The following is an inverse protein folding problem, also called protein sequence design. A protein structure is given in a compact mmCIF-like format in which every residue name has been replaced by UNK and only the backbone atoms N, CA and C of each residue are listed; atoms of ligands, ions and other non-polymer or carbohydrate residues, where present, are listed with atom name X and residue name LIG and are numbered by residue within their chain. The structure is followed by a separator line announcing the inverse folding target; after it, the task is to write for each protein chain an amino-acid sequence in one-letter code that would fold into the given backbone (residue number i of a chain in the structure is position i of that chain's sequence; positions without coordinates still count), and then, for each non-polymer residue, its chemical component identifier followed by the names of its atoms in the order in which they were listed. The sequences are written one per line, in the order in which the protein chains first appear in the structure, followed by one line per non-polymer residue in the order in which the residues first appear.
data_IF_068235520189
#
_entry.id   IF_068235520189
#
_cell.length_a   1.000
_cell.length_b   1.000
_cell.length_c   1.000
_cell.angle_alpha   90.00
_cell.angle_beta   90.00
_cell.angle_gamma   90.00
#
_symmetry.space_group_name_H-M   'P 1'
#
loop_
_entity.id
_entity.type
_entity.pdbx_description
1 polymer ?
#
# COMPACT_ATOMS: atom_id res chain seq x y z
N UNK A 1 6.32 23.06 -15.21
CA UNK A 1 6.22 22.01 -14.04
C UNK A 1 7.50 21.15 -14.23
N UNK A 2 8.16 20.87 -13.05
CA UNK A 2 9.91 20.32 -13.58
C UNK A 2 8.81 18.65 -12.82
N UNK A 3 8.70 17.95 -14.06
CA UNK A 3 8.07 16.74 -14.22
C UNK A 3 9.08 15.34 -12.78
N UNK A 4 10.37 15.75 -13.17
CA UNK A 4 11.04 14.81 -12.27
C UNK A 4 10.89 14.81 -10.43
N UNK A 5 10.47 16.25 -10.27
CA UNK A 5 10.14 15.89 -9.25
C UNK A 5 7.98 15.70 -8.55
N UNK A 6 7.66 15.56 -9.69
CA UNK A 6 6.06 14.98 -9.73
C UNK A 6 6.25 13.73 -8.95
N UNK A 7 5.32 13.72 -7.96
CA UNK A 7 5.55 12.65 -6.67
C UNK A 7 3.82 12.18 -7.01
N UNK A 8 3.25 11.14 -6.76
CA UNK A 8 2.33 10.62 -7.09
C UNK A 8 2.26 8.93 -7.53
N UNK A 9 1.13 8.23 -7.67
CA UNK A 9 0.85 6.89 -7.81
C UNK A 9 -0.14 6.58 -8.75
N UNK A 10 -0.27 5.84 -10.24
CA UNK A 10 -0.81 5.04 -10.25
C UNK A 10 -1.31 3.43 -9.65
N UNK A 11 -2.37 3.00 -9.78
CA UNK A 11 -2.63 2.05 -8.71
C UNK A 11 -2.73 0.68 -9.66
N UNK A 12 -1.71 0.40 -10.38
CA UNK A 12 -1.92 -0.55 -11.11
C UNK A 12 -1.32 -1.78 -10.72
N UNK A 13 -2.56 -2.61 -10.10
CA UNK A 13 -2.10 -4.15 -9.70
C UNK A 13 -3.15 -4.97 -10.46
N UNK A 14 -2.70 -5.74 -10.91
CA UNK A 14 -2.77 -7.19 -11.84
C UNK A 14 -3.50 -7.86 -10.81
N UNK A 15 -2.44 -8.66 -9.85
CA UNK A 15 -2.70 -9.96 -9.13
C UNK A 15 -3.64 -9.32 -8.08
N UNK A 16 -4.31 -8.33 -7.48
CA UNK A 16 -5.32 -7.91 -6.99
C UNK A 16 -6.84 -7.85 -7.46
N UNK A 17 -6.83 -7.70 -9.09
CA UNK A 17 -7.65 -8.34 -10.05
C UNK A 17 -7.97 -9.70 -9.94
N UNK A 18 -7.08 -10.18 -10.00
CA UNK A 18 -7.07 -12.03 -10.61
C UNK A 18 -7.59 -12.22 -8.75
N UNK A 19 -7.10 -11.98 -7.62
CA UNK A 19 -7.40 -12.87 -6.36
C UNK A 19 -8.98 -11.84 -6.31
N UNK A 20 -9.72 -10.81 -6.66
CA UNK A 20 -10.32 -10.10 -6.06
C UNK A 20 -11.86 -10.94 -6.99
N UNK A 21 -11.65 -10.78 -8.44
CA UNK A 21 -12.23 -11.29 -9.46
C UNK A 21 -12.34 -12.73 -10.18
N UNK A 22 -10.79 -13.27 -9.66
CA UNK A 22 -10.49 -14.98 -10.25
C UNK A 22 -10.37 -14.83 -11.96
N UNK A 23 -10.25 -13.35 -12.42
CA UNK A 23 -9.73 -12.92 -13.80
C UNK A 23 -8.84 -12.37 -14.31
N UNK A 24 -8.03 -13.43 -15.27
CA UNK A 24 -7.17 -12.44 -15.76
C UNK A 24 -7.93 -11.84 -16.40
N UNK A 25 -6.66 -10.58 -17.31
CA UNK A 25 -7.32 -9.28 -18.54
C UNK A 25 -5.60 -9.36 -19.16
N UNK A 26 -5.89 -9.54 -20.17
CA UNK A 26 -5.05 -9.48 -21.57
C UNK A 26 -3.51 -9.84 -20.78
N UNK A 27 -2.45 -9.30 -21.57
CA UNK A 27 -1.44 -9.07 -20.91
C UNK A 27 -0.79 -8.06 -20.31
N UNK A 28 -0.79 -8.43 -18.88
CA UNK A 28 -0.29 -7.34 -17.30
C UNK A 28 1.26 -7.37 -17.91
N UNK A 29 1.80 -8.48 -18.01
CA UNK A 29 2.91 -8.26 -18.33
C UNK A 29 3.36 -6.94 -18.98
N UNK A 30 2.74 -7.13 -20.33
CA UNK A 30 3.28 -6.07 -21.20
C UNK A 30 2.74 -4.59 -20.45
N UNK A 31 1.15 -4.93 -20.08
CA UNK A 31 1.26 -3.34 -19.81
C UNK A 31 1.60 -3.35 -18.30
N UNK A 32 2.39 -3.89 -17.82
CA UNK A 32 3.18 -2.95 -16.19
C UNK A 32 4.03 -2.45 -17.33
N UNK A 33 4.98 -3.08 -18.42
CA UNK A 33 6.14 -3.10 -18.80
C UNK A 33 6.01 -1.30 -19.47
N UNK A 34 4.92 -0.82 -20.04
CA UNK A 34 4.58 -0.23 -21.25
C UNK A 34 4.16 0.61 -19.42
N UNK A 35 4.01 0.97 -18.42
CA UNK A 35 3.71 1.82 -17.68
C UNK A 35 4.73 2.25 -16.84
N UNK A 36 5.75 1.23 -16.98
CA UNK A 36 6.76 1.86 -16.53
C UNK A 36 7.85 2.82 -17.62
N UNK A 37 8.15 2.30 -18.51
CA UNK A 37 8.46 3.12 -19.82
C UNK A 37 7.76 4.29 -20.02
N UNK A 38 6.78 4.64 -20.20
CA UNK A 38 5.81 5.56 -20.54
C UNK A 38 6.08 6.68 -19.13
N UNK A 39 6.42 6.19 -17.82
CA UNK A 39 7.01 7.03 -16.73
C UNK A 39 8.54 7.59 -16.56
N UNK A 40 9.04 7.13 -17.37
CA UNK A 40 10.51 6.80 -17.29
C UNK A 40 10.97 8.42 -17.15
N UNK A 41 10.45 9.14 -17.46
CA UNK A 41 10.92 10.58 -17.56
C UNK A 41 10.55 11.06 -15.44
N UNK A 42 9.76 10.26 -14.86
CA UNK A 42 8.70 10.80 -13.53
C UNK A 42 9.60 9.80 -12.00
N UNK A 43 10.52 10.02 -12.32
CA UNK A 43 11.34 8.74 -11.15
C UNK A 43 10.47 8.93 -9.86
N UNK A 44 9.63 9.78 -9.72
CA UNK A 44 9.10 9.57 -8.11
C UNK A 44 7.67 9.07 -7.78
N UNK A 45 7.48 9.09 -9.78
CA UNK A 45 5.72 8.69 -9.70
C UNK A 45 6.07 6.81 -9.65
N UNK A 46 5.09 6.47 -8.99
CA UNK A 46 4.94 4.86 -8.77
C UNK A 46 3.57 4.22 -9.77
N UNK A 47 3.89 3.29 -10.26
CA UNK A 47 2.96 2.47 -11.38
C UNK A 47 2.12 1.58 -11.15
N UNK A 48 2.67 0.61 -10.26
CA UNK A 48 2.40 -1.06 -9.43
C UNK A 48 2.04 -0.74 -8.26
N UNK A 49 1.34 -1.04 -7.85
CA UNK A 49 0.87 -1.25 -6.43
C UNK A 49 0.93 -2.41 -6.42
N UNK A 50 1.05 -3.01 -4.63
CA UNK A 50 0.63 -4.24 -3.97
C UNK A 50 -0.30 -3.99 -3.13
N UNK A 51 -1.72 -4.17 -3.16
CA UNK A 51 -2.67 -3.88 -2.27
C UNK A 51 -3.47 -4.70 -1.50
N UNK A 52 -1.74 -4.74 -0.57
CA UNK A 52 -2.13 -6.08 0.72
C UNK A 52 -3.50 -5.75 1.79
N UNK A 53 -4.25 -4.38 1.32
CA UNK A 53 -5.33 -4.05 2.25
C UNK A 53 -6.83 -4.82 1.71
N UNK A 54 -6.40 -5.51 0.46
CA UNK A 54 -7.58 -6.63 0.09
C UNK A 54 -7.02 -7.80 1.10
N UNK A 55 -6.22 -8.41 1.29
CA UNK A 55 -5.68 -9.64 2.19
C UNK A 55 -6.06 -9.26 3.55
N UNK A 56 -5.69 -7.98 4.12
CA UNK A 56 -6.25 -7.22 5.14
C UNK A 56 -7.74 -7.36 5.89
N UNK A 57 -8.36 -6.79 4.98
CA UNK A 57 -9.94 -6.91 4.76
C UNK A 57 -10.79 -7.99 4.40
N UNK A 58 -10.32 -9.09 3.92
CA UNK A 58 -10.22 -10.44 4.31
C UNK A 58 -10.02 -11.26 5.67
N UNK A 59 -9.41 -10.58 6.43
CA UNK A 59 -8.77 -11.04 8.05
C UNK A 59 -7.87 -11.57 7.79
N UNK A 60 -6.62 -11.16 6.73
CA UNK A 60 -5.51 -11.88 7.54
C UNK A 60 -4.88 -11.86 8.44
N UNK A 61 -3.91 -12.27 9.24
CA UNK A 61 -3.40 -12.11 9.93
C UNK A 61 -2.14 -10.78 9.69
N UNK A 62 -1.77 -10.13 10.31
CA UNK A 62 -0.52 -9.08 10.39
C UNK A 62 0.28 -9.45 9.24
N UNK A 63 0.96 -10.41 10.27
CA UNK A 63 2.35 -11.33 10.08
C UNK A 63 2.22 -12.06 8.34
N UNK A 64 0.96 -12.40 8.11
CA UNK A 64 0.48 -13.43 6.76
C UNK A 64 0.02 -11.61 5.88
N UNK A 65 -0.47 -10.84 6.14
CA UNK A 65 -0.71 -9.56 5.08
C UNK A 65 0.63 -8.97 4.36
N UNK A 66 2.00 -8.93 5.63
CA UNK A 66 2.98 -8.38 5.34
C UNK A 66 3.75 -9.76 4.69
N UNK A 67 4.11 -10.90 4.58
CA UNK A 67 4.26 -11.86 3.83
C UNK A 67 3.80 -12.18 2.05
N UNK A 68 2.67 -12.04 2.45
CA UNK A 68 1.69 -11.63 1.41
C UNK A 68 2.15 -10.76 0.56
N UNK A 69 2.41 -9.85 1.29
CA UNK A 69 2.58 -8.21 0.52
C UNK A 69 4.07 -8.47 -0.46
N UNK A 70 4.65 -9.04 0.56
CA UNK A 70 6.47 -9.12 0.13
C UNK A 70 6.96 -10.16 -0.92
N UNK A 71 5.81 -11.11 -1.17
CA UNK A 71 5.58 -12.18 -2.20
C UNK A 71 5.37 -11.71 -3.06
N UNK A 72 4.22 -10.73 -3.24
CA UNK A 72 3.55 -10.40 -4.37
C UNK A 72 4.54 -9.18 -4.74
N UNK A 73 5.10 -8.25 -4.30
CA UNK A 73 6.29 -6.88 -4.45
C UNK A 73 7.23 -8.10 -5.19
N UNK A 74 7.66 -9.54 -4.53
CA UNK A 74 9.04 -10.05 -5.39
C UNK A 74 8.33 -10.89 -6.62
N UNK A 75 7.04 -10.98 -6.91
CA UNK A 75 7.07 -11.91 -8.15
C UNK A 75 6.56 -10.39 -9.09
N UNK A 76 7.04 -9.34 -8.83
CA UNK A 76 6.34 -7.81 -9.77
C UNK A 76 8.34 -7.88 -10.12
N UNK A 77 9.19 -8.34 -9.18
CA UNK A 77 10.48 -7.91 -9.52
C UNK A 77 10.80 -8.86 -10.10
N UNK A 78 10.80 -10.24 -9.97
CA UNK A 78 10.97 -11.85 -10.75
C UNK A 78 10.25 -11.12 -12.01
N UNK A 79 9.04 -11.50 -12.37
CA UNK A 79 8.52 -11.24 -13.84
C UNK A 79 9.18 -10.03 -14.80
N UNK A 80 9.41 -8.97 -14.32
CA UNK A 80 9.50 -7.66 -14.89
C UNK A 80 11.02 -7.14 -15.03
N UNK A 81 11.85 -8.40 -14.10
CA UNK A 81 13.45 -8.53 -14.61
C UNK A 81 13.52 -9.34 -15.63
N UNK A 82 12.63 -10.53 -15.38
CA UNK A 82 13.07 -11.82 -16.59
C UNK A 82 12.73 -10.68 -17.96
N UNK A 83 11.92 -10.09 -17.53
CA UNK A 83 11.29 -9.44 -18.87
C UNK A 83 12.43 -8.21 -19.56
N UNK A 84 13.33 -7.79 -19.16
CA UNK A 84 14.46 -6.92 -19.19
C UNK A 84 14.43 -5.81 -18.63
N UNK A 85 14.05 -5.28 -17.19
CA UNK A 85 13.20 -4.65 -16.94
C UNK A 85 14.84 -4.67 -15.86
N UNK A 86 15.50 -3.52 -14.94
CA UNK A 86 16.14 -3.31 -14.29
C UNK A 86 15.75 -3.46 -12.96
N UNK A 87 15.77 -4.30 -12.23
CA UNK A 87 15.30 -4.44 -10.65
C UNK A 87 15.13 -3.06 -9.95
N UNK A 88 16.43 -2.28 -10.01
CA UNK A 88 16.39 -0.89 -9.51
C UNK A 88 15.38 -0.08 -9.85
N UNK A 89 15.03 -0.14 -11.42
CA UNK A 89 13.56 0.26 -11.63
C UNK A 89 12.37 -0.24 -11.48
N UNK A 90 12.07 -1.36 -11.08
CA UNK A 90 11.06 -2.14 -11.25
C UNK A 90 10.86 -1.76 -9.69
N UNK A 91 11.42 -1.84 -8.84
CA UNK A 91 11.68 -1.77 -7.27
C UNK A 91 10.85 -0.24 -6.92
N UNK A 92 11.57 0.57 -8.11
CA UNK A 92 11.30 2.11 -7.77
C UNK A 92 9.82 2.20 -8.05
N UNK A 93 9.18 1.55 -8.81
CA UNK A 93 7.67 2.03 -9.32
C UNK A 93 6.84 1.28 -8.45
N UNK A 94 7.19 0.42 -7.74
CA UNK A 94 6.65 -0.23 -6.74
C UNK A 94 5.68 0.69 -5.77
N UNK A 95 4.86 0.73 -5.20
CA UNK A 95 3.41 1.20 -3.64
C UNK A 95 3.01 -0.18 -3.27
N UNK A 96 3.31 -0.23 -1.72
CA UNK A 96 3.03 -0.63 -0.95
C UNK A 96 1.51 -0.40 -0.49
N UNK A 97 0.24 -0.75 -0.57
CA UNK A 97 -0.83 -0.60 0.29
C UNK A 97 -1.33 -1.83 1.30
N UNK A 98 -0.86 -1.20 2.41
CA UNK A 98 -1.12 -2.30 3.52
C UNK A 98 -2.53 -1.77 4.47
N UNK A 99 -3.42 -2.63 4.98
CA UNK A 99 -4.10 -2.38 5.68
C UNK A 99 -3.76 -1.71 7.22
N UNK A 100 -4.57 -1.28 8.19
CA UNK A 100 -4.18 -0.78 9.33
C UNK A 100 -5.28 -1.65 10.21
N UNK A 101 -4.90 -2.67 11.01
CA UNK A 101 -5.82 -3.40 12.17
C UNK A 101 -5.53 -3.44 13.45
N UNK A 102 -6.35 -3.86 14.46
CA UNK A 102 -6.73 -3.39 15.77
C UNK A 102 -5.44 -3.39 16.32
N UNK A 103 -4.46 -3.73 15.95
CA UNK A 103 -2.98 -4.64 17.04
C UNK A 103 -2.05 -3.68 17.32
N UNK A 104 -2.09 -2.13 17.46
CA UNK A 104 -1.96 -1.06 17.76
C UNK A 104 -0.03 -1.43 17.65
N UNK A 105 0.36 -1.86 18.25
CA UNK A 105 1.93 -2.47 18.69
C UNK A 105 2.48 -3.25 17.32
N UNK A 106 2.03 -4.24 16.58
CA UNK A 106 1.93 -5.16 15.68
C UNK A 106 1.69 -4.10 14.45
N UNK A 107 1.04 -3.24 14.74
CA UNK A 107 1.17 -2.31 13.09
C UNK A 107 1.85 -1.81 13.20
N UNK A 108 2.94 -1.05 14.11
CA UNK A 108 4.23 -0.19 14.34
C UNK A 108 4.90 -1.24 13.91
N UNK A 109 5.03 -2.25 14.34
CA UNK A 109 6.61 -3.48 13.95
C UNK A 109 6.57 -4.11 12.49
N UNK A 110 5.41 -4.13 12.44
CA UNK A 110 5.17 -4.63 10.64
C UNK A 110 5.23 -3.21 9.45
N UNK A 111 4.90 -2.06 9.54
CA UNK A 111 5.34 -1.45 8.74
C UNK A 111 7.24 -0.82 9.24
N UNK A 112 7.73 -1.25 10.22
CA UNK A 112 9.32 -0.73 10.71
C UNK A 112 9.76 -2.59 9.55
N UNK A 113 9.45 -3.75 9.79
CA UNK A 113 9.58 -4.85 9.61
C UNK A 113 9.56 -4.82 8.11
N UNK A 114 8.64 -4.32 7.48
CA UNK A 114 8.23 -4.26 6.01
C UNK A 114 9.17 -3.63 4.88
N UNK A 115 9.54 -2.44 5.82
CA UNK A 115 11.00 -1.83 5.41
C UNK A 115 12.52 -2.17 5.23
N UNK A 116 12.36 -3.34 6.01
CA UNK A 116 14.24 -3.57 6.46
C UNK A 116 13.84 -4.93 5.28
N UNK A 117 13.08 -5.81 5.26
CA UNK A 117 12.60 -6.83 4.66
C UNK A 117 12.62 -7.21 3.18
N UNK A 118 12.12 -5.49 2.66
CA UNK A 118 11.98 -5.47 1.57
C UNK A 118 13.21 -4.53 0.71
N UNK A 119 13.91 -3.83 1.71
CA UNK A 119 15.49 -3.62 1.07
C UNK A 119 16.06 -5.16 1.01
N UNK A 120 16.31 -5.71 2.08
CA UNK A 120 16.69 -7.40 1.52
C UNK A 120 16.26 -8.07 0.00
N UNK A 121 15.00 -8.15 0.02
CA UNK A 121 14.27 -8.07 -1.59
C UNK A 121 15.33 -8.26 -2.57
N UNK A 122 15.12 -6.44 -2.38
CA UNK A 122 15.71 -5.54 -3.50
C UNK A 122 17.09 -5.97 -3.83
N UNK A 123 17.51 -6.00 -2.22
CA UNK A 123 18.89 -6.41 -2.66
C UNK A 123 19.88 -7.70 -2.92
N UNK A 124 18.83 -8.66 -3.15
CA UNK A 124 19.02 -9.90 -3.25
C UNK A 124 19.10 -9.71 -5.23
N UNK A 125 18.49 -8.92 -5.71
CA UNK A 125 18.41 -8.59 -7.18
C UNK A 125 19.64 -7.74 -8.13
N UNK A 126 19.93 -6.71 -6.81
CA UNK A 126 20.67 -5.89 -7.03
C UNK A 126 21.21 -5.29 -6.08
N UNK A 127 22.45 -5.60 -5.32
CA UNK A 127 23.21 -5.20 -4.00
C UNK A 127 23.53 -3.45 -4.50
N UNK A 128 23.53 -3.46 -5.41
CA UNK A 128 23.66 -2.19 -5.71
C UNK A 128 22.66 -0.64 -5.55
N UNK A 129 21.55 -1.46 -5.57
CA UNK A 129 20.21 -0.93 -5.68
C UNK A 129 19.74 -0.06 -4.28
N UNK A 130 20.76 0.60 -3.50
CA UNK A 130 19.96 0.99 -2.40
C UNK A 130 18.94 2.08 -1.96
N UNK A 131 19.25 3.17 -3.13
CA UNK A 131 18.07 4.16 -3.11
C UNK A 131 16.61 3.46 -3.85
N UNK A 132 17.37 2.58 -4.34
CA UNK A 132 15.41 1.74 -4.95
C UNK A 132 15.08 0.70 -4.05
N UNK A 133 15.87 0.10 -3.15
CA UNK A 133 15.08 -0.15 -1.86
C UNK A 133 14.49 -0.13 -0.92
N UNK A 134 14.17 1.83 -1.46
CA UNK A 134 13.14 2.47 -0.42
C UNK A 134 11.70 2.19 -0.21
N UNK A 135 10.99 0.81 0.48
CA UNK A 135 9.54 0.89 0.14
C UNK A 135 9.18 2.20 0.29
N UNK A 136 8.22 2.41 -0.85
CA UNK A 136 6.95 3.32 -0.37
C UNK A 136 5.86 2.47 0.12
N UNK A 137 5.39 3.22 1.32
CA UNK A 137 3.40 2.77 1.76
C UNK A 137 3.05 3.74 1.90
N UNK A 138 2.00 3.11 1.86
CA UNK A 138 0.33 3.58 1.75
C UNK A 138 -0.08 2.97 3.00
N UNK A 139 -0.58 3.21 3.78
CA UNK A 139 -1.45 2.90 4.73
C UNK A 139 -3.07 3.04 4.45
N UNK A 140 -3.92 2.07 5.15
CA UNK A 140 -5.74 2.37 4.85
C UNK A 140 -6.17 1.64 6.35
N UNK A 141 -6.72 2.70 6.77
CA UNK A 141 -7.79 1.71 8.04
C UNK A 141 -8.42 0.57 7.55
N UNK A 142 -8.17 -0.52 8.63
CA UNK A 142 -9.15 -1.69 8.15
C UNK A 142 -10.93 -2.03 7.97
N UNK A 143 -11.17 -2.28 7.28
CA UNK A 143 -12.78 -2.10 7.03
C UNK A 143 -13.00 -3.67 8.22
N UNK A 144 -12.35 -4.29 8.10
CA UNK A 144 -12.91 -5.73 8.52
C UNK A 144 -12.88 -5.76 10.31
N UNK A 145 -11.85 -4.67 10.84
CA UNK A 145 -12.29 -4.19 12.52
C UNK A 145 -13.68 -3.30 12.39
N UNK A 146 -14.14 -2.67 11.72
CA UNK A 146 -15.75 -1.85 11.59
C UNK A 146 -16.56 -2.21 12.19
N UNK A 147 -17.36 -1.58 13.29
CA UNK A 147 -18.72 -2.79 13.76
C UNK A 147 -19.75 -1.98 13.11
N UNK A 148 -20.71 -2.27 13.16
CA UNK A 148 -22.35 -2.50 12.20
C UNK A 148 -22.69 -1.69 13.66
N UNK A 149 -22.75 -2.14 14.97
CA UNK A 149 -23.56 -1.45 16.47
C UNK A 149 -22.72 -0.71 17.02
N UNK A 150 -23.06 0.19 17.09
CA UNK A 150 -22.56 1.44 17.88
C UNK A 150 -21.29 2.05 16.68
N UNK A 151 -22.21 2.46 15.41
CA UNK A 151 -21.20 2.69 14.56
C UNK A 151 -20.08 3.75 14.80
N UNK A 152 -20.54 4.74 15.71
CA UNK A 152 -19.27 6.01 16.35
C UNK A 152 -18.54 5.50 16.76
N UNK A 153 -18.27 4.56 17.48
CA UNK A 153 -16.88 3.97 18.04
C UNK A 153 -15.99 3.85 17.10
N UNK A 154 -16.38 3.36 15.51
CA UNK A 154 -15.48 3.24 15.05
C UNK A 154 -14.81 4.41 14.65
N UNK A 155 -14.56 5.54 14.81
CA UNK A 155 -14.03 7.04 15.19
C UNK A 155 -13.18 6.96 16.14
N UNK A 156 -13.14 5.84 17.33
CA UNK A 156 -11.97 5.73 18.37
C UNK A 156 -10.99 4.45 17.20
N UNK A 157 -11.51 3.74 17.14
CA UNK A 157 -11.07 2.55 16.24
C UNK A 157 -9.67 3.42 15.04
N UNK A 158 -10.47 3.66 14.26
CA UNK A 158 -9.66 4.26 13.02
C UNK A 158 -8.92 5.59 13.47
N UNK A 159 -9.20 6.16 14.79
CA UNK A 159 -8.13 7.20 14.92
C UNK A 159 -6.75 6.30 15.60
N UNK A 160 -6.93 5.16 16.77
CA UNK A 160 -6.01 4.55 17.04
C UNK A 160 -4.74 3.48 15.67
N UNK A 161 -5.97 3.01 14.48
CA UNK A 161 -5.33 2.20 13.30
C UNK A 161 -4.22 3.58 13.15
N UNK A 162 -4.51 4.87 12.76
CA UNK A 162 -4.23 5.76 12.08
C UNK A 162 -2.75 6.04 12.65
N UNK A 163 -3.23 6.56 14.25
CA UNK A 163 -1.80 6.32 15.07
C UNK A 163 -0.95 5.65 15.05
N UNK A 164 -0.99 4.51 14.89
CA UNK A 164 -0.11 3.13 14.49
C UNK A 164 0.74 3.28 13.37
N UNK A 165 0.11 3.71 12.44
CA UNK A 165 0.44 3.89 10.91
C UNK A 165 1.17 5.05 11.33
N UNK A 166 1.13 6.03 11.62
CA UNK A 166 1.83 7.24 11.63
C UNK A 166 2.75 7.66 12.60
N UNK A 167 2.85 6.47 13.88
CA UNK A 167 3.89 6.17 14.33
C UNK A 167 4.70 5.11 13.65
N UNK A 168 4.22 4.02 13.07
CA UNK A 168 5.29 3.15 11.99
C UNK A 168 5.91 4.09 10.86
N UNK A 169 5.45 5.21 10.69
CA UNK A 169 6.18 5.95 9.79
C UNK A 169 5.45 5.52 8.70
N UNK A 170 4.62 5.40 8.06
CA UNK A 170 4.05 5.17 6.64
C UNK A 170 4.29 6.82 5.78
N UNK A 171 4.36 6.85 4.37
CA UNK A 171 4.50 7.58 3.54
C UNK A 171 3.00 8.52 3.51
N UNK A 172 1.99 7.78 3.25
CA UNK A 172 0.87 8.46 3.40
C UNK A 172 -0.24 7.47 3.43
N UNK A 173 -1.55 8.03 4.17
CA UNK A 173 -2.66 7.26 4.84
C UNK A 173 -3.77 7.83 4.53
N UNK A 174 -5.04 6.48 4.14
CA UNK A 174 -5.67 7.27 3.99
C UNK A 174 -6.86 6.36 5.29
N UNK A 175 -7.52 7.25 6.16
CA UNK A 175 -8.94 6.96 7.49
C UNK A 175 -10.06 6.68 7.05
N UNK A 176 -10.59 5.47 6.64
CA UNK A 176 -11.77 4.92 6.20
C UNK A 176 -13.11 6.02 7.44
N UNK A 177 -13.66 6.36 6.35
CA UNK A 177 -15.11 7.34 7.64
C UNK A 177 -15.53 6.04 8.11
N UNK A 178 -16.47 6.43 9.63
CA UNK A 178 -17.11 5.49 10.50
C UNK A 178 -18.25 5.33 10.04
N UNK A 179 -19.04 5.25 8.45
CA UNK A 179 -20.22 4.85 8.27
C UNK A 179 -20.03 4.00 7.22
N UNK A 180 -18.80 3.81 6.73
CA UNK A 180 -18.40 3.24 5.48
C UNK A 180 -18.92 1.70 5.35
N UNK A 181 -19.13 1.32 6.05
CA UNK A 181 -19.65 -0.37 6.61
C UNK A 181 -21.13 -0.82 6.44
N UNK A 182 -21.80 0.40 6.71
CA UNK A 182 -23.40 0.35 6.38
C UNK A 182 -24.00 1.46 5.85
N UNK A 183 -23.35 2.59 5.05
CA UNK A 183 -23.91 3.84 4.38
C UNK A 183 -22.84 4.01 3.76
N UNK A 184 -23.08 4.67 2.69
CA UNK A 184 -22.12 5.70 1.49
C UNK A 184 -21.91 6.40 2.67
N UNK A 185 -20.47 7.40 2.99
CA UNK A 185 -20.03 8.44 3.58
C UNK A 185 -20.56 9.71 2.90
N UNK A 186 -21.27 10.75 4.05
CA UNK A 186 -21.38 11.78 3.66
C UNK A 186 -20.39 12.69 4.04
N UNK A 187 -21.05 14.32 3.88
CA UNK A 187 -19.92 15.26 4.02
C UNK A 187 -19.32 15.28 5.24
N UNK A 188 -20.21 15.03 6.46
CA UNK A 188 -19.67 14.72 8.24
C UNK A 188 -19.09 13.76 8.23
N UNK A 189 -19.51 12.51 7.77
CA UNK A 189 -18.69 11.42 7.91
C UNK A 189 -16.94 11.48 7.25
N UNK A 190 -17.32 11.99 6.30
CA UNK A 190 -15.68 12.08 5.36
C UNK A 190 -14.58 13.53 6.27
N UNK A 191 -15.56 14.59 6.67
CA UNK A 191 -14.98 15.38 6.95
C UNK A 191 -14.28 14.76 8.83
N UNK A 192 -14.66 13.88 9.38
CA UNK A 192 -14.31 13.47 10.41
C UNK A 192 -13.32 12.67 10.13
N UNK A 193 -13.13 11.80 9.54
CA UNK A 193 -12.03 10.81 8.81
C UNK A 193 -10.67 12.02 8.60
N UNK A 194 -11.28 13.02 7.84
CA UNK A 194 -9.63 14.00 7.29
C UNK A 194 -9.48 14.33 8.54
N UNK A 195 -10.37 15.38 9.62
CA UNK A 195 -9.83 15.60 10.61
C UNK A 195 -8.78 14.60 11.57
N UNK A 196 -8.63 13.57 12.00
CA UNK A 196 -8.39 12.35 12.49
C UNK A 196 -6.53 12.78 11.80
N UNK A 197 -6.71 12.58 10.67
CA UNK A 197 -5.53 12.59 10.07
C UNK A 197 -4.79 14.22 10.05
N UNK A 198 -5.53 14.78 10.35
CA UNK A 198 -4.93 16.55 10.49
C UNK A 198 -4.61 16.97 12.37
N UNK A 199 -5.09 15.85 13.06
CA UNK A 199 -4.73 15.56 14.34
C UNK A 199 -3.78 14.92 14.65
N UNK A 200 -3.23 13.91 14.18
CA UNK A 200 -2.22 13.45 14.43
C UNK A 200 -0.73 14.03 13.68
N UNK A 201 -1.20 14.94 12.61
CA UNK A 201 0.00 16.22 12.17
C UNK A 201 0.03 17.40 13.61
N UNK A 202 -0.68 17.61 14.32
CA UNK A 202 -0.72 18.54 15.19
C UNK A 202 0.85 17.94 16.10
#
# INVERSE_FOLDING_TARGET
YDLTKLQGSIGYDFFDKMLAKGKEKGDMLATAKALIEATDALPEYRVLNVTALTLNNAGSYIYQELGYALAWGNEYLNQLTEAGVPAAVVARKIKFNFGISSNYFLEIAKFRAARMLWANIVASYDAEAKCAAKMRVHAETSTFNLTLFDAHVNLLRTQTEAMSAALGGVDSMTVSPFDKTYAVPDEFSERMARNQQLLLKE
#
